data_IF_061297562369
#
_entry.id   IF_061297562369
#
_cell.length_a   1.000
_cell.length_b   1.000
_cell.length_c   1.000
_cell.angle_alpha   90.00
_cell.angle_beta   90.00
_cell.angle_gamma   90.00
#
_symmetry.space_group_name_H-M   'P 1'
#
loop_
_entity.id
_entity.type
_entity.pdbx_description
1 polymer ?
#
# COMPACT_ATOMS: atom_id res chain seq x y z
N UNK A 1 -1.46 -13.63 -2.97
CA UNK A 1 -1.57 -12.61 -4.00
C UNK A 1 -2.69 -12.40 -4.63
N UNK A 2 -3.56 -13.26 -5.20
CA UNK A 2 -4.56 -13.20 -6.17
C UNK A 2 -5.94 -13.53 -5.48
N UNK A 3 -5.44 -14.30 -4.41
CA UNK A 3 -6.48 -14.40 -3.86
C UNK A 3 -7.33 -14.11 -2.82
N UNK A 4 -6.70 -13.13 -2.16
CA UNK A 4 -7.54 -11.99 -1.30
C UNK A 4 -7.85 -10.53 -2.32
N UNK A 5 -7.23 -10.40 -2.77
CA UNK A 5 -7.89 -9.58 -4.22
C UNK A 5 -9.21 -10.51 -5.05
N UNK A 6 -8.99 -11.98 -5.15
CA UNK A 6 -10.20 -12.79 -5.72
C UNK A 6 -11.23 -12.96 -5.18
N UNK A 7 -10.88 -12.56 -3.56
CA UNK A 7 -12.01 -12.54 -2.74
C UNK A 7 -12.47 -11.02 -3.00
N UNK A 8 -12.29 -10.10 -3.36
CA UNK A 8 -13.00 -9.12 -3.56
C UNK A 8 -12.83 -8.75 -4.55
N UNK A 9 -12.24 -8.98 -5.22
CA UNK A 9 -12.68 -8.70 -7.13
C UNK A 9 -13.89 -9.86 -7.71
N UNK A 10 -14.36 -11.04 -7.05
CA UNK A 10 -15.12 -12.02 -6.96
C UNK A 10 -16.22 -11.64 -6.12
N UNK A 11 -16.61 -10.68 -4.87
CA UNK A 11 -17.21 -9.95 -4.03
C UNK A 11 -17.21 -8.51 -5.45
N UNK A 12 -16.37 -8.31 -5.49
CA UNK A 12 -17.03 -6.87 -6.48
C UNK A 12 -17.62 -7.36 -8.03
N UNK A 13 -17.23 -8.18 -8.03
CA UNK A 13 -17.60 -8.42 -10.00
C UNK A 13 -18.89 -9.34 -9.35
N UNK A 14 -19.69 -9.88 -7.92
CA UNK A 14 -20.89 -10.07 -7.99
C UNK A 14 -21.13 -9.20 -7.23
N UNK A 15 -21.04 -8.43 -6.53
CA UNK A 15 -21.79 -6.69 -6.10
C UNK A 15 -21.70 -5.36 -6.83
N UNK A 16 -20.94 -5.68 -7.89
CA UNK A 16 -21.03 -4.58 -8.96
C UNK A 16 -22.11 -5.63 -9.94
N UNK A 17 -22.74 -6.51 -9.63
CA UNK A 17 -23.65 -7.33 -10.50
C UNK A 17 -24.86 -6.58 -10.11
N UNK A 18 -25.75 -5.76 -10.08
CA UNK A 18 -26.88 -5.74 -10.57
C UNK A 18 -27.03 -5.41 -12.10
N UNK A 19 -25.70 -5.90 -12.33
CA UNK A 19 -26.35 -6.47 -14.22
C UNK A 19 -25.72 -6.85 -14.74
N UNK A 20 -25.88 -8.47 -15.01
CA UNK A 20 -25.08 -9.33 -15.91
C UNK A 20 -24.45 -8.43 -17.17
N UNK A 21 -24.27 -7.23 -17.40
CA UNK A 21 -23.96 -6.89 -18.83
C UNK A 21 -22.51 -6.65 -18.98
N UNK A 22 -21.55 -6.96 -17.69
CA UNK A 22 -19.80 -6.97 -17.53
C UNK A 22 -19.25 -7.74 -18.49
N UNK A 23 -19.98 -9.30 -17.36
CA UNK A 23 -19.48 -10.62 -17.75
C UNK A 23 -19.62 -10.88 -19.31
N UNK A 24 -20.62 -10.37 -19.78
CA UNK A 24 -21.30 -10.54 -21.48
C UNK A 24 -20.24 -9.48 -21.61
N UNK A 25 -19.63 -8.43 -21.84
CA UNK A 25 -18.80 -7.85 -22.30
C UNK A 25 -17.11 -8.49 -22.48
N UNK A 26 -16.59 -8.56 -23.40
CA UNK A 26 -15.58 -9.23 -23.78
C UNK A 26 -14.14 -8.64 -23.34
N UNK A 27 -14.25 -8.00 -22.66
CA UNK A 27 -12.72 -7.37 -21.97
C UNK A 27 -11.20 -8.19 -21.70
N UNK A 28 -10.50 -7.83 -22.74
CA UNK A 28 -9.23 -8.55 -22.20
C UNK A 28 -8.13 -7.81 -21.55
N UNK A 29 -7.24 -8.87 -20.45
CA UNK A 29 -6.71 -8.23 -18.91
C UNK A 29 -5.43 -8.80 -19.85
N UNK A 30 -4.62 -7.96 -20.03
CA UNK A 30 -2.73 -8.39 -19.95
C UNK A 30 -2.05 -7.79 -18.83
N UNK A 31 -1.64 -9.00 -18.29
CA UNK A 31 -0.55 -8.99 -16.79
C UNK A 31 0.64 -9.38 -17.54
N UNK A 32 1.55 -8.64 -16.92
CA UNK A 32 3.17 -8.79 -17.05
C UNK A 32 3.82 -8.53 -15.84
N UNK A 33 4.22 -9.78 -15.37
CA UNK A 33 4.59 -9.97 -13.80
C UNK A 33 6.00 -10.20 -14.32
N UNK A 34 6.77 -9.94 -12.86
CA UNK A 34 8.58 -9.96 -12.90
C UNK A 34 8.17 -11.31 -12.51
N UNK A 35 9.52 -12.03 -13.10
CA UNK A 35 10.05 -13.50 -12.90
C UNK A 35 11.16 -13.82 -11.84
N UNK A 36 10.86 -13.97 -10.88
CA UNK A 36 11.86 -13.96 -9.65
C UNK A 36 13.19 -14.96 -9.72
N UNK A 37 13.90 -14.74 -9.36
CA UNK A 37 14.98 -15.74 -8.76
C UNK A 37 14.34 -16.96 -7.53
N UNK A 38 13.60 -17.76 -7.87
CA UNK A 38 12.82 -18.30 -6.45
C UNK A 38 13.39 -18.78 -5.55
N UNK A 39 14.73 -18.82 -5.54
CA UNK A 39 16.04 -19.09 -4.33
C UNK A 39 15.74 -17.78 -3.64
N UNK A 40 15.80 -16.47 -4.21
CA UNK A 40 16.37 -15.49 -3.59
C UNK A 40 15.11 -14.32 -3.27
N UNK A 41 13.76 -14.83 -4.36
CA UNK A 41 12.67 -14.13 -3.51
C UNK A 41 11.58 -14.66 -3.51
N UNK A 42 10.33 -14.62 -2.44
CA UNK A 42 9.84 -15.54 -2.29
C UNK A 42 7.99 -15.16 -2.75
N UNK A 43 8.51 -14.75 -3.96
CA UNK A 43 7.05 -14.10 -4.74
C UNK A 43 5.91 -14.65 -5.26
N UNK A 44 7.04 -15.67 -5.52
CA UNK A 44 5.81 -16.63 -6.23
C UNK A 44 5.02 -16.15 -7.57
N UNK A 45 5.40 -15.73 -8.39
CA UNK A 45 4.89 -15.29 -9.91
C UNK A 45 4.45 -16.26 -10.39
N UNK A 46 4.79 -17.44 -10.52
CA UNK A 46 4.08 -18.84 -11.05
C UNK A 46 2.96 -18.43 -10.83
N UNK A 47 2.74 -19.25 -9.25
CA UNK A 47 1.38 -19.35 -8.16
C UNK A 47 0.21 -18.22 -9.38
N UNK A 48 0.95 -17.28 -9.08
CA UNK A 48 -0.13 -15.67 -9.39
C UNK A 48 -0.79 -16.06 -11.07
N UNK A 49 0.44 -16.20 -12.16
CA UNK A 49 0.23 -16.22 -12.72
C UNK A 49 -1.03 -16.88 -13.44
N UNK A 50 -0.71 -18.87 -12.76
CA UNK A 50 -1.82 -19.35 -12.92
C UNK A 50 -2.81 -19.24 -12.19
N UNK A 51 -3.07 -18.65 -11.14
CA UNK A 51 -4.57 -18.31 -10.01
C UNK A 51 -4.91 -17.39 -11.43
N UNK A 52 -3.94 -16.25 -11.90
CA UNK A 52 -4.88 -15.28 -12.94
C UNK A 52 -5.49 -15.78 -14.04
N UNK A 53 -4.64 -16.54 -15.34
CA UNK A 53 -5.30 -17.36 -16.00
C UNK A 53 -6.51 -18.41 -15.82
N UNK A 54 -6.32 -19.23 -14.86
CA UNK A 54 -7.75 -20.08 -14.79
C UNK A 54 -8.77 -19.37 -14.48
N UNK A 55 -9.06 -17.99 -14.29
CA UNK A 55 -10.61 -17.24 -13.95
C UNK A 55 -11.05 -17.09 -15.05
N UNK A 56 -10.37 -16.93 -16.45
CA UNK A 56 -11.02 -16.42 -17.87
C UNK A 56 -10.44 -16.58 -19.02
N UNK A 57 -10.44 -17.17 -20.20
CA UNK A 57 -9.76 -17.74 -21.05
C UNK A 57 -9.09 -15.57 -21.90
N UNK A 58 -10.25 -14.84 -21.43
CA UNK A 58 -9.53 -13.47 -21.76
C UNK A 58 -8.63 -12.90 -21.18
N UNK A 59 -7.87 -13.70 -19.66
CA UNK A 59 -7.02 -13.06 -19.13
C UNK A 59 -5.17 -13.38 -19.72
N UNK A 60 -4.72 -13.02 -19.95
CA UNK A 60 -2.82 -13.33 -20.50
C UNK A 60 -2.22 -12.83 -19.80
N UNK A 61 -1.60 -13.65 -19.07
CA UNK A 61 -0.29 -13.33 -18.33
C UNK A 61 1.28 -13.65 -18.43
N UNK A 62 2.08 -12.48 -19.18
CA UNK A 62 3.76 -12.84 -19.56
C UNK A 62 4.03 -12.89 -17.68
N UNK A 63 5.40 -13.91 -17.36
CA UNK A 63 6.52 -13.27 -16.55
C UNK A 63 7.95 -13.16 -17.57
N UNK A 64 8.11 -12.23 -17.03
CA UNK A 64 10.16 -11.86 -17.35
C UNK A 64 11.07 -11.44 -16.36
N UNK A 65 12.09 -11.47 -16.44
CA UNK A 65 12.79 -11.80 -17.05
C UNK A 65 13.06 -13.63 -17.37
N UNK A 66 14.02 -14.23 -18.12
CA UNK A 66 13.94 -16.03 -18.21
C UNK A 66 15.38 -15.63 -17.81
N UNK A 67 15.65 -16.33 -16.51
CA UNK A 67 16.75 -17.05 -15.90
C UNK A 67 17.27 -18.01 -16.41
N UNK A 68 18.79 -17.46 -17.14
CA UNK A 68 19.51 -18.60 -17.47
C UNK A 68 20.58 -19.39 -16.84
N UNK A 69 20.13 -20.31 -16.81
CA UNK A 69 21.33 -21.32 -16.11
C UNK A 69 23.11 -21.02 -15.72
N UNK A 70 23.45 -20.07 -16.67
CA UNK A 70 25.04 -19.51 -16.79
C UNK A 70 25.09 -18.16 -16.40
N UNK A 71 24.13 -17.09 -16.00
CA UNK A 71 24.32 -16.02 -15.80
C UNK A 71 22.99 -15.49 -15.25
N UNK A 72 22.47 -14.92 -13.90
CA UNK A 72 21.11 -14.43 -13.34
C UNK A 72 20.98 -12.84 -13.60
N UNK A 73 20.78 -12.75 -13.70
CA UNK A 73 19.96 -11.06 -13.96
C UNK A 73 19.92 -10.67 -12.85
N UNK A 74 20.48 -10.16 -12.15
CA UNK A 74 20.17 -9.03 -10.78
C UNK A 74 19.16 -8.02 -10.98
N UNK A 75 18.81 -7.28 -12.09
CA UNK A 75 17.50 -6.42 -12.26
C UNK A 75 16.16 -7.02 -12.42
N UNK A 76 15.18 -6.31 -11.63
CA UNK A 76 13.68 -6.58 -11.97
C UNK A 76 13.55 -5.37 -12.74
N UNK A 77 11.81 -6.03 -13.15
CA UNK A 77 11.20 -5.07 -13.32
C UNK A 77 9.84 -4.75 -12.17
N UNK A 78 10.46 -3.25 -11.84
CA UNK A 78 9.93 -2.76 -10.66
C UNK A 78 9.14 -2.10 -10.82
N UNK A 79 8.15 -1.46 -12.12
CA UNK A 79 7.60 -0.51 -12.57
C UNK A 79 5.80 -1.39 -12.02
N UNK A 80 5.10 -0.25 -11.33
CA UNK A 80 3.75 -0.66 -10.96
C UNK A 80 2.67 0.24 -11.64
N UNK A 81 1.54 -0.16 -12.45
CA UNK A 81 0.81 0.23 -13.02
C UNK A 81 -0.61 -0.19 -13.51
N UNK A 82 -1.21 0.28 -13.65
CA UNK A 82 -2.91 -0.15 -14.02
C UNK A 82 -3.15 0.44 -15.17
N UNK A 83 -3.71 0.31 -16.37
CA UNK A 83 -3.75 0.98 -17.41
C UNK A 83 -5.54 0.51 -17.82
N UNK A 84 -6.46 1.37 -17.99
CA UNK A 84 -7.75 1.14 -18.87
C UNK A 84 -8.12 1.46 -19.49
N UNK A 85 -8.60 0.76 -20.78
CA UNK A 85 -8.52 1.09 -22.49
C UNK A 85 -8.02 2.06 -23.17
N UNK A 86 -6.45 2.40 -22.50
CA UNK A 86 -5.65 3.35 -22.84
C UNK A 86 -5.94 4.60 -22.51
N UNK A 87 -7.06 5.18 -21.38
CA UNK A 87 -7.58 6.38 -21.57
C UNK A 87 -6.92 6.74 -20.20
N UNK A 88 -7.00 5.72 -18.98
CA UNK A 88 -6.96 5.82 -17.74
C UNK A 88 -5.51 5.26 -17.18
N UNK A 89 -4.79 5.87 -16.28
CA UNK A 89 -3.48 4.88 -15.96
C UNK A 89 -3.22 5.23 -14.80
N UNK A 90 -3.24 4.69 -14.09
CA UNK A 90 -2.36 4.58 -12.06
C UNK A 90 -0.83 3.71 -12.43
N UNK A 91 -0.37 4.40 -11.52
CA UNK A 91 0.92 4.73 -11.49
C UNK A 91 1.75 4.40 -9.81
N UNK A 92 2.74 4.30 -9.53
CA UNK A 92 3.41 4.70 -8.28
C UNK A 92 4.24 3.58 -7.78
N UNK A 93 4.44 3.64 -6.08
CA UNK A 93 5.28 2.48 -5.50
C UNK A 93 4.70 1.52 -5.34
N UNK A 94 3.06 1.34 -5.19
CA UNK A 94 2.02 0.63 -4.76
C UNK A 94 1.76 -0.58 -5.96
N UNK A 95 2.35 -1.51 -5.04
CA UNK A 95 2.09 -3.02 -5.81
C UNK A 95 0.45 -3.35 -5.30
N UNK A 96 -0.01 -4.62 -6.36
CA UNK A 96 -1.63 -5.08 -6.04
C UNK A 96 -0.90 -6.17 -5.38
N UNK A 97 -0.82 -6.19 -4.53
CA UNK A 97 0.51 -6.74 -3.09
C UNK A 97 -0.23 -7.58 -1.90
N UNK A 98 -0.08 -8.02 -1.01
CA UNK A 98 -0.18 -8.39 0.03
C UNK A 98 0.31 -7.27 1.22
N UNK A 99 0.00 -6.58 2.16
CA UNK A 99 0.60 -5.53 2.96
C UNK A 99 0.56 -4.02 2.46
N UNK A 100 0.06 -4.00 1.11
CA UNK A 100 0.21 -2.68 0.51
C UNK A 100 -0.85 -1.70 0.96
N UNK A 101 -2.01 -2.00 1.61
CA UNK A 101 -3.37 -2.02 1.92
C UNK A 101 -3.13 -1.15 3.07
N UNK A 102 -3.07 0.28 3.42
CA UNK A 102 -3.17 0.83 4.80
C UNK A 102 -3.92 2.16 4.54
N UNK A 103 -4.26 2.93 5.58
CA UNK A 103 -4.75 4.38 5.68
C UNK A 103 -3.50 5.36 6.46
N UNK A 104 -3.98 6.45 6.54
CA UNK A 104 -3.76 7.46 7.40
C UNK A 104 -2.76 7.19 8.85
N UNK A 105 -4.37 6.08 9.28
CA UNK A 105 -3.87 5.96 10.61
C UNK A 105 -2.95 4.53 11.21
N UNK A 106 -2.29 4.50 9.96
CA UNK A 106 -0.80 3.42 10.06
C UNK A 106 -1.09 2.55 11.06
N UNK A 107 -2.41 1.60 11.55
CA UNK A 107 -2.65 0.92 12.49
C UNK A 107 -1.65 -0.17 12.55
N UNK A 108 -1.04 -0.74 13.58
CA UNK A 108 -0.17 -1.55 14.17
C UNK A 108 -1.15 -3.05 14.50
N UNK A 109 -2.26 -3.15 14.99
CA UNK A 109 -2.78 -4.00 14.92
C UNK A 109 -4.27 -4.17 14.40
N UNK A 110 -4.80 -5.24 14.34
CA UNK A 110 -6.10 -5.95 13.56
C UNK A 110 -6.30 -7.05 14.22
N UNK A 111 -6.84 -7.31 15.61
CA UNK A 111 -7.19 -8.38 16.39
C UNK A 111 -8.40 -8.76 15.83
N UNK A 112 -9.70 -7.72 15.17
CA UNK A 112 -10.85 -7.84 15.31
C UNK A 112 -11.43 -7.39 16.96
N UNK A 113 -12.82 -7.32 17.37
CA UNK A 113 -13.09 -7.18 18.17
C UNK A 113 -15.03 -7.02 18.31
N UNK A 114 -15.15 -8.63 18.44
CA UNK A 114 -16.60 -9.04 18.80
C UNK A 114 -17.06 -8.16 20.47
N UNK A 115 -17.23 -6.98 20.70
CA UNK A 115 -17.64 -6.49 21.85
C UNK A 115 -19.11 -7.41 21.62
N UNK A 116 -19.31 -7.45 22.70
CA UNK A 116 -20.26 -8.05 23.52
C UNK A 116 -20.68 -7.20 24.75
N UNK A 117 -22.21 -6.34 24.15
CA UNK A 117 -22.86 -5.30 24.94
C UNK A 117 -23.97 -6.12 25.87
N UNK A 118 -23.89 -6.73 26.76
CA UNK A 118 -24.78 -7.12 27.87
C UNK A 118 -25.79 -6.28 28.39
N UNK A 119 -26.67 -5.15 27.82
CA UNK A 119 -27.65 -4.66 28.12
C UNK A 119 -28.36 -5.44 29.43
N UNK A 120 -28.03 -5.29 30.47
CA UNK A 120 -28.94 -5.24 31.71
C UNK A 120 -29.92 -4.21 31.91
N UNK A 121 -30.77 -4.44 31.37
CA UNK A 121 -32.02 -3.94 32.21
C UNK A 121 -31.94 -3.54 33.73
N UNK A 122 -32.04 -2.47 33.89
CA UNK A 122 -32.20 -2.00 35.23
C UNK A 122 -33.93 -1.74 35.74
N UNK A 123 -34.00 -3.33 36.64
CA UNK A 123 -34.74 -3.12 37.41
C UNK A 123 -34.93 -2.14 38.04
N UNK A 124 -35.75 -0.71 38.51
CA UNK A 124 -35.90 -0.48 39.48
C UNK A 124 -35.98 -1.15 41.29
N UNK A 125 -35.27 0.01 41.85
CA UNK A 125 -34.81 -0.54 43.61
C UNK A 125 -36.32 -0.25 44.21
N UNK A 126 -36.47 -1.45 44.35
CA UNK A 126 -37.70 -1.91 45.63
C UNK A 126 -37.63 -1.86 47.15
N UNK A 127 -37.93 -0.61 47.79
CA UNK A 127 -37.28 -0.65 49.43
C UNK A 127 -38.11 -1.78 49.94
N UNK A 128 -37.02 -2.56 50.82
CA UNK A 128 -37.26 -2.95 52.28
C UNK A 128 -36.58 -3.09 53.35
N UNK A 129 -36.47 -3.61 54.51
CA UNK A 129 -36.05 -3.19 55.15
C UNK A 129 -35.06 -3.86 56.25
N UNK A 130 -33.90 -3.91 56.79
CA UNK A 130 -33.25 -3.86 57.82
C UNK A 130 -33.29 -5.13 58.49
N UNK A 131 -32.52 -5.80 59.11
CA UNK A 131 -31.70 -6.15 60.33
C UNK A 131 -30.32 -6.07 59.87
N UNK A 132 -29.64 -5.63 60.65
CA UNK A 132 -28.15 -5.86 60.77
C UNK A 132 -26.97 -6.81 61.36
N UNK A 133 -26.18 -7.22 61.16
CA UNK A 133 -25.58 -7.92 62.26
C UNK A 133 -24.00 -7.45 61.40
N UNK A 134 -22.99 -7.06 62.62
CA UNK A 134 -21.74 -6.62 61.67
C UNK A 134 -20.70 -8.00 62.32
N UNK A 135 -19.86 -7.86 61.14
CA UNK A 135 -18.47 -9.19 61.47
C UNK A 135 -17.49 -8.15 60.38
N UNK A 136 -16.25 -8.39 61.36
CA UNK A 136 -14.99 -7.56 60.63
C UNK A 136 -14.16 -8.54 59.81
N UNK A 137 -13.32 -7.70 58.12
CA UNK A 137 -11.79 -7.22 58.75
C UNK A 137 -11.32 -8.50 57.15
N UNK A 138 -10.91 -8.21 55.87
CA UNK A 138 -9.92 -7.84 55.67
C UNK A 138 -9.94 -7.10 54.59
N UNK A 139 -9.19 -5.50 54.45
CA UNK A 139 -9.08 -4.86 53.38
C UNK A 139 -7.30 -5.53 53.16
N UNK A 140 -6.86 -6.23 51.73
CA UNK A 140 -5.30 -6.33 51.43
C UNK A 140 -5.68 -5.02 50.13
N UNK A 141 -4.90 -4.01 51.00
CA UNK A 141 -4.64 -3.13 49.31
C UNK A 141 -2.74 -3.30 50.00
N UNK A 142 -2.37 -3.49 48.32
CA UNK A 142 -1.05 -3.15 48.09
C UNK A 142 -0.92 -2.22 46.58
N UNK A 143 -0.40 -1.71 46.78
CA UNK A 143 -0.24 -0.25 45.81
C UNK A 143 1.50 -1.32 45.61
N UNK A 144 1.62 -0.90 44.01
CA UNK A 144 3.21 -0.61 43.27
C UNK A 144 4.69 -1.47 43.61
N UNK A 145 5.19 -1.32 42.70
CA UNK A 145 5.68 -1.53 41.31
C UNK A 145 6.82 -2.45 41.43
N UNK A 146 7.15 -2.60 40.06
CA UNK A 146 8.41 -3.03 39.03
C UNK A 146 9.45 -4.08 39.82
N UNK A 147 10.18 -4.57 38.80
CA UNK A 147 11.44 -4.38 38.05
C UNK A 147 11.88 -4.61 37.02
N UNK A 148 11.99 -3.43 36.08
CA UNK A 148 12.68 -3.43 34.99
C UNK A 148 14.34 -3.47 35.59
N UNK A 149 14.96 -4.19 35.30
CA UNK A 149 16.77 -4.56 35.27
C UNK A 149 17.13 -4.31 33.97
N UNK A 150 17.36 -3.22 33.97
CA UNK A 150 18.13 -2.91 32.76
C UNK A 150 19.66 -4.04 32.83
N UNK A 151 19.04 -4.99 32.27
CA UNK A 151 21.01 -5.40 32.00
C UNK A 151 21.57 -5.41 30.51
N UNK A 152 22.63 -3.85 30.90
CA UNK A 152 23.47 -3.81 29.64
C UNK A 152 23.89 -4.88 29.11
N UNK A 153 23.73 -5.48 27.94
CA UNK A 153 24.52 -6.07 27.22
C UNK A 153 25.31 -5.57 26.35
N UNK A 154 27.20 -6.07 26.96
CA UNK A 154 28.25 -5.42 26.30
C UNK A 154 28.18 -5.84 24.64
N UNK A 155 28.32 -4.80 23.77
CA UNK A 155 28.38 -5.17 22.44
C UNK A 155 30.09 -5.07 22.58
N UNK A 156 30.53 -5.95 21.93
CA UNK A 156 32.15 -6.29 21.32
C UNK A 156 32.70 -5.00 20.34
N UNK A 157 33.26 -4.32 21.07
CA UNK A 157 34.08 -3.19 20.03
C UNK A 157 35.01 -3.66 18.61
N UNK A 158 34.64 -4.35 17.90
CA UNK A 158 35.29 -4.77 16.48
C UNK A 158 36.15 -3.60 16.08
N UNK A 159 36.89 -3.13 16.78
CA UNK A 159 38.42 -2.56 15.75
C UNK A 159 39.43 -2.92 16.41
N UNK A 160 39.58 -4.56 15.59
CA UNK A 160 40.74 -5.31 15.38
C UNK A 160 40.87 -6.37 14.59
N UNK A 161 40.77 -5.88 13.11
CA UNK A 161 41.07 -7.01 12.16
C UNK A 161 41.94 -6.08 10.59
N UNK A 162 43.54 -6.26 11.63
CA UNK A 162 44.16 -6.05 10.34
C UNK A 162 44.23 -7.09 9.07
N UNK A 163 43.87 -6.55 8.06
CA UNK A 163 44.24 -7.19 6.76
C UNK A 163 44.49 -5.90 6.18
N UNK A 164 45.76 -6.01 5.87
CA UNK A 164 46.65 -5.09 4.91
C UNK A 164 46.10 -5.17 3.50
N UNK A 165 44.98 -4.13 3.12
CA UNK A 165 45.05 -3.62 1.62
C UNK A 165 44.82 -1.76 1.83
N UNK A 166 45.85 -1.84 1.63
CA UNK A 166 45.60 0.46 1.22
C UNK A 166 44.98 0.51 -0.01
N UNK A 167 44.16 0.56 0.17
CA UNK A 167 43.01 1.24 -0.70
C UNK A 167 42.98 2.82 -0.22
N UNK A 168 43.50 3.17 -1.54
CA UNK A 168 43.51 5.08 -1.33
C UNK A 168 42.14 5.09 -1.34
N UNK A 169 41.58 6.41 -0.66
CA UNK A 169 40.58 7.01 -0.62
C UNK A 169 40.28 7.81 -1.18
N UNK A 170 39.69 8.03 -2.16
CA UNK A 170 39.40 9.43 -3.06
C UNK A 170 37.77 9.63 -2.95
N UNK A 171 37.45 10.78 -2.37
CA UNK A 171 36.27 11.38 -2.31
C UNK A 171 35.42 12.01 -0.79
N UNK A 172 36.16 11.72 0.24
CA UNK A 172 35.92 12.59 1.64
C UNK A 172 36.22 13.85 1.62
N UNK A 173 37.28 14.28 0.52
CA UNK A 173 38.08 15.55 1.28
C UNK A 173 36.59 16.68 0.53
N UNK A 174 36.08 16.67 -0.44
CA UNK A 174 35.00 17.62 -0.54
C UNK A 174 34.32 17.46 0.00
N UNK A 175 33.45 16.50 0.65
CA UNK A 175 32.62 16.82 1.39
C UNK A 175 33.11 17.66 2.97
N UNK A 176 34.10 17.07 3.68
CA UNK A 176 34.72 17.69 5.01
C UNK A 176 35.28 18.59 4.76
N UNK A 177 35.61 19.65 3.61
CA UNK A 177 35.60 20.92 3.44
C UNK A 177 34.30 21.92 3.14
N UNK A 178 33.39 21.45 2.50
CA UNK A 178 32.00 21.89 2.45
C UNK A 178 31.62 21.72 3.90
N UNK A 179 31.78 20.57 4.71
CA UNK A 179 30.89 20.90 5.52
C UNK A 179 31.68 22.18 7.00
N UNK A 180 33.27 21.86 6.75
CA UNK A 180 33.79 23.17 7.85
C UNK A 180 32.97 24.25 7.19
N UNK A 181 32.71 24.47 6.07
CA UNK A 181 32.51 26.31 6.46
C UNK A 181 30.70 26.22 6.47
N UNK A 182 29.96 25.70 7.24
CA UNK A 182 28.67 26.05 7.78
C UNK A 182 29.06 25.92 8.96
N UNK A 183 28.57 27.47 9.48
CA UNK A 183 28.83 27.40 10.95
C UNK A 183 27.57 26.37 11.37
N UNK A 184 27.72 25.72 12.80
CA UNK A 184 27.31 25.27 13.68
C UNK A 184 25.80 26.68 14.13
N UNK A 185 24.87 26.56 13.97
CA UNK A 185 23.63 27.08 14.77
C UNK A 185 23.14 26.26 15.75
N UNK A 186 23.13 26.45 16.91
CA UNK A 186 23.16 26.03 17.88
C UNK A 186 21.23 26.33 18.05
N UNK A 187 20.64 25.18 18.33
CA UNK A 187 19.18 25.43 18.62
C UNK A 187 17.97 26.51 19.46
N UNK A 188 18.50 27.60 19.47
CA UNK A 188 18.20 28.70 19.97
C UNK A 188 17.93 30.10 18.69
N UNK A 189 16.50 30.36 18.58
CA UNK A 189 16.25 31.75 17.42
C UNK A 189 15.55 31.10 16.45
N UNK A 190 14.67 30.47 16.66
CA UNK A 190 13.24 30.33 15.44
C UNK A 190 12.36 31.22 16.11
N UNK A 191 12.30 32.29 16.02
CA UNK A 191 10.98 33.11 16.77
C UNK A 191 10.04 33.10 15.66
N UNK A 192 8.92 32.14 15.17
CA UNK A 192 7.84 32.31 14.54
C UNK A 192 7.13 33.81 14.57
N UNK A 193 7.06 34.50 13.85
CA UNK A 193 5.92 35.87 13.92
C UNK A 193 4.53 35.40 14.04
N UNK A 194 4.06 35.62 14.44
CA UNK A 194 2.42 35.62 15.11
C UNK A 194 1.60 36.52 14.23
N UNK A 195 1.86 35.87 12.93
CA UNK A 195 0.67 36.62 12.29
C UNK A 195 -0.98 35.83 12.19
N UNK A 196 -2.20 36.27 13.21
CA UNK A 196 -3.13 36.07 13.23
C UNK A 196 -3.91 36.20 11.99
N UNK A 197 -4.59 35.12 11.69
CA UNK A 197 -5.30 35.03 10.68
C UNK A 197 -6.43 34.22 11.44
N UNK A 198 -7.50 34.88 12.09
CA UNK A 198 -8.98 34.01 12.13
C UNK A 198 -9.36 33.16 11.11
N UNK A 199 -9.29 32.14 11.34
CA UNK A 199 -10.11 31.27 10.86
C UNK A 199 -11.39 30.83 11.86
N UNK A 200 -12.38 31.29 11.15
CA UNK A 200 -13.51 30.30 11.52
C UNK A 200 -13.66 28.76 11.65
N UNK A 201 -13.39 28.35 12.44
CA UNK A 201 -13.14 27.03 12.94
C UNK A 201 -15.17 26.63 12.61
N UNK A 202 -15.78 26.48 11.88
CA UNK A 202 -17.16 25.38 11.50
C UNK A 202 -16.67 24.24 11.53
N UNK A 203 -17.10 23.67 13.47
CA UNK A 203 -16.71 22.15 13.65
C UNK A 203 -18.02 21.70 13.47
N UNK A 204 -18.43 20.96 12.01
CA UNK A 204 -19.50 19.66 11.92
C UNK A 204 -19.13 19.19 12.48
N UNK A 205 -19.30 18.57 14.07
CA UNK A 205 -19.24 17.30 14.45
C UNK A 205 -19.67 15.94 14.04
N UNK A 206 -18.75 14.97 13.79
CA UNK A 206 -19.27 13.75 12.72
C UNK A 206 -20.79 12.97 12.88
N UNK A 207 -21.04 13.41 14.33
CA UNK A 207 -22.57 12.88 14.91
C UNK A 207 -23.18 13.93 13.87
N UNK A 208 -22.94 15.06 13.36
CA UNK A 208 -24.15 15.66 12.60
C UNK A 208 -24.08 15.00 11.13
N UNK A 209 -23.29 14.23 10.42
CA UNK A 209 -23.21 13.93 9.59
C UNK A 209 -24.12 12.42 9.16
N UNK A 210 -23.86 11.90 10.16
CA UNK A 210 -24.10 10.11 10.47
C UNK A 210 -26.02 10.51 10.81
N UNK A 211 -26.76 11.48 11.16
CA UNK A 211 -28.08 11.43 10.93
C UNK A 211 -28.88 11.57 9.75
N UNK A 212 -28.15 11.87 8.87
CA UNK A 212 -28.64 12.18 7.44
C UNK A 212 -28.61 11.03 6.64
N UNK A 213 -28.28 10.14 6.96
CA UNK A 213 -28.34 8.59 6.55
C UNK A 213 -29.67 7.46 7.32
N UNK A 214 -30.82 7.90 6.93
CA UNK A 214 -31.82 6.81 7.30
C UNK A 214 -32.33 6.49 5.94
N UNK A 215 -31.68 5.10 6.00
CA UNK A 215 -32.63 4.23 4.55
C UNK A 215 -34.03 4.58 4.54
N UNK A 216 -34.48 5.17 3.28
CA UNK A 216 -36.11 5.38 3.44
C UNK A 216 -36.78 4.01 3.50
N UNK A 217 -37.24 3.53 4.63
CA UNK A 217 -37.87 2.07 4.80
C UNK A 217 -39.13 2.05 3.21
N UNK A 218 -38.32 1.27 2.78
CA UNK A 218 -39.39 0.57 1.70
C UNK A 218 -40.66 0.42 2.47
N UNK A 219 -42.25 0.95 1.64
CA UNK A 219 -43.31 0.57 2.08
C UNK A 219 -43.77 -0.85 2.22
N UNK A 220 -43.62 -1.16 3.04
CA UNK A 220 -44.14 -2.75 3.16
C UNK A 220 -45.84 -2.75 2.15
N UNK A 221 -46.04 -3.78 1.47
CA UNK A 221 -47.43 -4.01 0.69
C UNK A 221 -48.46 -3.92 2.00
N UNK A 222 -49.53 -3.18 1.89
CA UNK A 222 -51.09 -3.25 2.75
C UNK A 222 -51.21 -4.71 2.42
N UNK A 223 -51.54 -5.82 3.97
CA UNK A 223 -52.07 -7.22 3.62
C UNK A 223 -53.43 -7.03 4.69
N UNK A 224 -54.01 -7.15 3.70
CA UNK A 224 -55.91 -7.63 4.36
C UNK A 224 -55.78 -7.93 5.81
N UNK A 225 -56.38 -7.42 6.37
CA UNK A 225 -57.25 -7.81 7.90
C UNK A 225 -58.29 -8.88 7.44
N UNK A 226 -58.12 -10.31 7.86
CA UNK A 226 -59.51 -10.95 8.03
C UNK A 226 -59.18 -11.96 8.80
N UNK A 227 -59.67 -12.45 10.32
CA UNK A 227 -59.10 -14.20 10.64
C UNK A 227 -58.94 -13.85 11.62
N UNK A 228 -60.15 -14.35 12.84
CA UNK A 228 -60.21 -14.91 14.27
C UNK A 228 -59.32 -15.92 14.76
N UNK A 229 -58.50 -15.83 15.91
CA UNK A 229 -58.92 -16.55 17.15
C UNK A 229 -57.70 -17.57 16.97
N UNK A 230 -56.39 -18.71 18.09
CA UNK A 230 -57.04 -18.46 19.25
C UNK A 230 -55.67 -17.90 19.70
N UNK A 231 -55.34 -17.88 21.25
CA UNK A 231 -54.57 -17.73 21.96
C UNK A 231 -53.98 -19.06 22.38
N UNK A 232 -52.14 -19.06 22.17
CA UNK A 232 -51.70 -20.00 22.80
C UNK A 232 -50.42 -18.72 23.60
N UNK A 233 -50.42 -19.14 24.72
CA UNK A 233 -49.28 -18.29 25.67
C UNK A 233 -48.15 -18.92 25.90
N UNK A 234 -47.40 -19.01 24.96
CA UNK A 234 -45.66 -19.97 24.98
C UNK A 234 -45.35 -18.27 25.94
N UNK A 235 -44.27 -19.18 26.99
CA UNK A 235 -43.77 -18.13 27.97
C UNK A 235 -42.12 -17.41 27.89
N UNK A 236 -42.48 -15.84 27.79
CA UNK A 236 -41.80 -15.30 26.98
C UNK A 236 -40.57 -15.91 28.25
N UNK A 237 -39.23 -16.27 27.23
CA UNK A 237 -38.16 -16.60 28.16
C UNK A 237 -37.03 -15.27 27.26
N UNK A 238 -36.63 -14.53 28.48
CA UNK A 238 -36.46 -13.38 28.15
C UNK A 238 -34.86 -13.65 26.87
N UNK A 239 -35.54 -13.42 25.76
CA UNK A 239 -34.18 -13.47 24.81
C UNK A 239 -33.71 -12.04 24.57
N UNK A 240 -32.19 -12.16 25.61
CA UNK A 240 -31.09 -11.53 25.79
C UNK A 240 -30.86 -10.82 24.14
N UNK A 241 -31.00 -10.14 24.10
CA UNK A 241 -30.72 -9.23 22.51
C UNK A 241 -29.08 -9.15 23.07
N UNK A 242 -28.30 -10.18 22.25
CA UNK A 242 -27.05 -10.01 22.51
C UNK A 242 -26.76 -9.41 20.81
N UNK A 243 -26.72 -7.63 21.04
CA UNK A 243 -25.84 -7.39 19.30
C UNK A 243 -24.46 -6.94 20.00
N UNK A 244 -23.95 -8.18 18.82
CA UNK A 244 -22.46 -8.17 18.09
C UNK A 244 -22.07 -6.91 17.74
N UNK A 245 -21.57 -6.13 18.37
CA UNK A 245 -20.74 -5.04 17.43
C UNK A 245 -19.49 -6.13 16.90
N UNK A 246 -19.27 -6.39 15.84
CA UNK A 246 -17.94 -7.15 15.58
C UNK A 246 -17.22 -6.08 14.58
N UNK A 247 -15.42 -5.17 15.02
CA UNK A 247 -14.58 -4.40 14.27
C UNK A 247 -14.59 -5.70 13.59
N UNK A 248 -14.62 -5.92 12.27
CA UNK A 248 -14.29 -6.35 11.04
C UNK A 248 -12.62 -5.86 10.96
N UNK A 249 -12.32 -7.13 10.45
CA UNK A 249 -10.63 -7.26 10.37
C UNK A 249 -10.39 -6.92 8.97
N UNK A 250 -9.34 -5.59 8.90
CA UNK A 250 -8.93 -5.10 7.89
C UNK A 250 -8.10 -5.88 7.05
N UNK A 251 -7.28 -6.68 7.51
CA UNK A 251 -5.71 -7.17 6.98
C UNK A 251 -6.28 -8.61 7.04
N UNK A 252 -6.56 -9.45 6.30
CA UNK A 252 -7.12 -10.86 6.15
C UNK A 252 -5.87 -11.79 5.61
N UNK A 253 -5.83 -12.69 6.62
CA UNK A 253 -4.35 -14.11 6.50
C UNK A 253 -3.28 -13.14 6.21
N UNK A 254 -2.53 -13.71 5.16
CA UNK A 254 -1.16 -12.69 4.57
C UNK A 254 -1.37 -11.61 4.39
N UNK A 255 -2.06 -10.96 4.27
CA UNK A 255 -2.32 -9.38 4.37
C UNK A 255 -1.99 -8.67 5.77
N UNK A 256 -1.87 -9.57 6.60
CA UNK A 256 -1.44 -8.64 7.97
C UNK A 256 0.25 -9.22 8.00
N UNK A 257 1.25 -8.42 7.68
CA UNK A 257 1.95 -9.03 7.44
C UNK A 257 3.22 -7.49 8.42
N UNK A 258 4.64 -8.48 8.64
CA UNK A 258 5.82 -7.33 8.98
C UNK A 258 7.10 -8.12 8.47
N UNK A 259 7.53 -7.10 7.15
CA UNK A 259 8.36 -7.56 6.66
C UNK A 259 9.74 -7.31 7.19
N UNK A 260 9.75 -6.61 8.18
CA UNK A 260 11.24 -6.85 9.39
C UNK A 260 11.41 -8.37 9.45
N UNK A 261 10.10 -8.74 10.06
CA UNK A 261 10.25 -9.74 11.05
C UNK A 261 10.19 -11.05 10.37
N UNK A 262 9.56 -11.45 9.55
CA UNK A 262 9.33 -13.01 8.93
C UNK A 262 8.51 -12.22 7.29
N UNK A 263 9.67 -13.14 6.20
CA UNK A 263 9.38 -12.99 5.04
C UNK A 263 7.81 -13.96 4.40
N UNK A 264 7.02 -13.44 3.69
CA UNK A 264 6.64 -14.69 3.04
C UNK A 264 6.64 -15.87 2.61
N UNK A 265 5.58 -16.88 3.66
CA UNK A 265 5.58 -18.26 3.55
C UNK A 265 4.37 -18.85 2.62
N UNK A 266 4.15 -20.19 2.03
CA UNK A 266 2.82 -20.44 1.58
C UNK A 266 2.13 -19.78 1.42
N UNK A 267 2.46 -19.05 0.11
CA UNK A 267 1.58 -17.88 -0.73
C UNK A 267 0.20 -18.52 -1.45
N UNK A 268 0.02 -19.82 -1.14
CA UNK A 268 -1.10 -20.81 -1.62
C UNK A 268 -1.98 -21.15 -0.86
N UNK A 269 -1.78 -20.35 0.63
CA UNK A 269 -2.83 -20.09 1.90
C UNK A 269 -2.80 -18.79 2.22
N UNK A 270 -3.99 -18.25 1.07
CA UNK A 270 -3.84 -16.71 1.45
C UNK A 270 -4.47 -15.73 2.40
N UNK A 271 -5.42 -17.01 3.05
CA UNK A 271 -6.35 -16.53 4.69
C UNK A 271 -5.84 -17.24 5.99
N UNK A 272 -4.81 -17.75 5.66
CA UNK A 272 -3.70 -18.11 6.81
C UNK A 272 -3.02 -17.25 7.29
N UNK A 273 -3.02 -16.86 8.66
CA UNK A 273 -1.79 -15.93 9.20
C UNK A 273 -0.53 -16.29 9.41
N UNK A 274 0.20 -16.22 9.23
CA UNK A 274 2.15 -16.60 8.81
C UNK A 274 2.88 -15.76 10.17
N UNK A 275 2.23 -14.96 11.06
CA UNK A 275 2.64 -14.02 11.68
C UNK A 275 1.64 -14.07 13.31
N UNK A 276 1.98 -13.83 14.40
CA UNK A 276 0.92 -14.07 15.36
C UNK A 276 0.51 -12.29 15.54
N UNK A 277 -0.81 -12.43 15.12
CA UNK A 277 -1.18 -10.84 15.66
C UNK A 277 -1.23 -10.51 16.72
N UNK A 278 -1.75 -11.18 18.15
CA UNK A 278 -1.66 -11.21 19.21
C UNK A 278 -0.43 -10.61 20.05
N UNK A 279 0.71 -11.13 19.20
CA UNK A 279 2.09 -11.23 20.09
C UNK A 279 3.15 -9.99 18.80
N UNK A 280 2.71 -9.74 17.71
CA UNK A 280 3.29 -9.01 16.46
C UNK A 280 2.68 -8.39 15.73
N UNK A 281 3.14 -6.82 15.90
CA UNK A 281 2.24 -6.11 15.22
C UNK A 281 2.68 -5.97 13.60
N UNK A 282 1.57 -5.64 12.50
CA UNK A 282 1.95 -5.27 11.34
C UNK A 282 2.74 -4.20 11.19
N UNK A 283 3.51 -4.31 10.36
CA UNK A 283 3.93 -2.93 9.67
C UNK A 283 3.30 -2.46 9.27
N UNK A 284 3.21 -0.82 8.81
CA UNK A 284 2.47 -0.07 8.52
C UNK A 284 2.74 0.59 7.01
N UNK A 285 2.36 0.61 6.55
CA UNK A 285 2.82 0.86 4.61
C UNK A 285 1.99 2.33 4.32
N UNK A 286 3.31 3.56 3.96
CA UNK A 286 3.23 4.33 3.67
C UNK A 286 4.13 4.19 2.21
N UNK A 287 3.16 5.02 1.77
CA UNK A 287 3.02 4.93 -0.16
C UNK A 287 2.59 5.86 -0.96
N UNK A 288 3.31 6.14 -2.39
CA UNK A 288 2.24 6.96 -3.22
C UNK A 288 1.97 6.92 -4.85
N UNK A 289 0.54 7.30 -4.91
CA UNK A 289 0.09 7.04 -6.21
C UNK A 289 -0.29 7.43 -7.21
N UNK A 290 -0.72 7.93 -8.06
CA UNK A 290 -0.61 8.62 -9.25
C UNK A 290 -1.68 8.05 -10.16
N UNK A 291 -2.95 9.04 -10.30
CA UNK A 291 -3.89 8.20 -11.63
C UNK A 291 -4.15 9.18 -13.05
N UNK A 292 -3.76 9.16 -14.21
CA UNK A 292 -3.67 10.13 -15.23
C UNK A 292 -4.49 10.06 -15.99
N UNK A 293 -4.82 10.74 -17.13
CA UNK A 293 -6.13 10.65 -18.04
C UNK A 293 -5.50 10.86 -19.55
N UNK A 294 -6.09 10.38 -20.40
CA UNK A 294 -6.07 11.05 -22.16
C UNK A 294 -4.66 10.87 -22.23
N UNK A 295 -3.85 12.11 -22.97
CA UNK A 295 -2.64 11.97 -23.94
C UNK A 295 -1.77 11.02 -22.91
N UNK A 296 -1.38 11.28 -21.26
CA UNK A 296 -0.06 10.74 -20.12
C UNK A 296 -0.75 9.18 -20.43
N UNK A 297 -2.33 8.70 -19.93
CA UNK A 297 -2.39 7.26 -20.32
C UNK A 297 -2.50 6.65 -21.12
N UNK A 298 -1.98 7.33 -22.55
CA UNK A 298 -1.17 6.63 -23.79
C UNK A 298 -0.21 6.35 -23.92
N UNK A 299 0.91 7.42 -22.92
CA UNK A 299 1.75 7.21 -22.94
C UNK A 299 2.79 5.97 -22.15
N UNK A 300 1.48 5.80 -20.95
CA UNK A 300 2.21 4.12 -20.05
C UNK A 300 1.24 3.45 -20.57
N UNK A 301 0.44 3.18 -21.44
CA UNK A 301 -0.26 2.44 -22.27
C UNK A 301 0.66 1.54 -22.96
N UNK A 302 1.54 3.33 -23.91
CA UNK A 302 2.52 2.40 -24.94
C UNK A 302 3.85 1.57 -24.42
N UNK A 303 4.44 1.96 -23.17
CA UNK A 303 5.32 1.67 -22.67
C UNK A 303 4.67 0.14 -22.17
N UNK A 304 3.38 -0.16 -21.82
CA UNK A 304 3.03 -1.55 -21.74
C UNK A 304 3.30 -2.28 -22.65
N UNK A 305 2.67 -1.91 -23.70
CA UNK A 305 2.69 -2.46 -24.94
C UNK A 305 3.66 -2.71 -25.93
N UNK A 306 5.09 -2.15 -25.64
CA UNK A 306 6.05 -2.08 -26.18
C UNK A 306 7.00 -3.46 -25.19
N UNK A 307 7.03 -3.41 -24.16
CA UNK A 307 7.51 -4.58 -22.65
C UNK A 307 6.59 -5.83 -23.32
N UNK A 308 5.38 -5.75 -23.71
CA UNK A 308 4.43 -7.26 -23.57
C UNK A 308 4.87 -7.33 -24.99
N UNK A 309 4.97 -6.76 -26.22
CA UNK A 309 5.40 -7.42 -27.53
C UNK A 309 6.80 -7.93 -27.65
N UNK A 310 7.72 -7.22 -26.74
CA UNK A 310 9.15 -7.61 -26.53
C UNK A 310 9.38 -8.76 -25.92
N UNK A 311 8.54 -8.90 -25.38
CA UNK A 311 8.48 -10.09 -23.84
C UNK A 311 7.54 -11.46 -24.91
N UNK A 312 6.58 -11.39 -25.36
CA UNK A 312 6.22 -12.21 -26.19
C UNK A 312 7.36 -13.02 -27.44
N UNK A 313 8.14 -11.95 -28.05
CA UNK A 313 9.05 -11.93 -28.83
C UNK A 313 9.92 -12.79 -28.34
N UNK A 314 10.81 -12.49 -27.33
CA UNK A 314 11.97 -13.11 -26.64
C UNK A 314 11.63 -14.50 -25.84
N UNK A 315 10.07 -14.93 -25.75
CA UNK A 315 10.05 -16.23 -24.79
C UNK A 315 10.02 -16.83 -26.41
N UNK A 316 9.59 -16.81 -27.57
CA UNK A 316 9.35 -17.78 -28.46
C UNK A 316 8.72 -19.48 -27.97
N UNK A 317 7.77 -19.03 -27.04
CA UNK A 317 6.95 -20.49 -26.52
C UNK A 317 5.83 -20.83 -27.38
N UNK A 318 5.44 -21.71 -28.08
CA UNK A 318 4.45 -22.14 -28.24
C UNK A 318 2.96 -21.67 -27.68
N UNK A 319 3.08 -22.48 -26.67
CA UNK A 319 2.32 -21.74 -25.31
C UNK A 319 1.59 -20.44 -25.05
N UNK A 320 2.26 -19.72 -26.17
CA UNK A 320 2.42 -17.49 -25.48
C UNK A 320 1.99 -17.59 -27.53
N UNK A 321 2.25 -18.19 -28.45
CA UNK A 321 2.65 -17.83 -29.75
C UNK A 321 0.55 -17.51 -30.17
N UNK A 322 -0.49 -18.10 -29.29
CA UNK A 322 -1.61 -17.46 -29.51
C UNK A 322 -2.32 -16.01 -28.62
N UNK A 323 -1.12 -15.60 -27.96
CA UNK A 323 -1.38 -14.30 -27.66
C UNK A 323 -1.39 -13.10 -28.57
N UNK A 324 -2.13 -12.03 -28.34
CA UNK A 324 -2.10 -11.47 -29.50
C UNK A 324 -1.00 -10.27 -28.73
N UNK A 325 -0.73 -9.46 -30.10
CA UNK A 325 0.05 -8.28 -30.10
C UNK A 325 -0.99 -7.00 -30.06
N UNK A 326 -0.24 -6.50 -29.17
CA UNK A 326 -0.87 -5.13 -28.93
C UNK A 326 -0.50 -4.05 -29.61
N UNK A 327 -1.45 -2.84 -29.78
CA UNK A 327 -1.16 -2.08 -30.81
C UNK A 327 -1.76 -0.76 -29.60
N UNK A 328 -1.18 0.70 -29.66
CA UNK A 328 -1.52 1.74 -29.31
C UNK A 328 -2.32 2.33 -30.33
N UNK A 329 -3.91 2.49 -28.93
CA UNK A 329 -5.07 3.66 -30.03
C UNK A 329 -4.62 5.25 -30.04
N UNK A 330 -4.99 5.76 -31.14
CA UNK A 330 -4.70 6.60 -31.81
C UNK A 330 -4.46 7.64 -30.82
N UNK A 331 -4.05 9.02 -30.86
CA UNK A 331 -3.93 10.45 -30.10
C UNK A 331 -4.99 10.68 -30.22
N UNK A 332 -5.44 10.97 -31.52
CA UNK A 332 -6.64 11.27 -31.65
C UNK A 332 -7.92 11.23 -30.62
N UNK A 333 -7.95 9.85 -29.88
CA UNK A 333 -8.72 9.73 -29.29
C UNK A 333 -8.22 9.46 -27.50
N UNK A 334 -7.37 9.98 -27.09
CA UNK A 334 -6.61 10.59 -26.05
C UNK A 334 -8.12 11.12 -24.73
N UNK A 335 -8.89 12.18 -25.42
CA UNK A 335 -9.91 13.00 -24.86
C UNK A 335 -10.90 11.52 -24.51
N UNK A 336 -11.43 11.00 -25.40
CA UNK A 336 -12.06 10.05 -24.98
C UNK A 336 -12.45 8.88 -23.75
N UNK A 337 -12.09 9.31 -22.88
CA UNK A 337 -12.17 8.79 -21.28
C UNK A 337 -13.37 7.71 -21.54
N UNK A 338 -13.18 6.82 -20.59
CA UNK A 338 -14.58 5.50 -20.58
C UNK A 338 -15.14 6.19 -19.31
N UNK A 339 -14.51 6.87 -18.37
CA UNK A 339 -14.33 7.24 -16.75
C UNK A 339 -13.24 8.28 -16.04
N UNK A 340 -13.79 9.17 -15.42
CA UNK A 340 -12.56 10.11 -14.94
C UNK A 340 -12.92 9.84 -13.38
N UNK A 341 -11.43 10.17 -12.68
CA UNK A 341 -11.28 9.84 -11.70
C UNK A 341 -11.53 11.01 -10.49
N UNK A 342 -12.68 10.92 -9.35
CA UNK A 342 -13.18 12.24 -8.94
C UNK A 342 -11.79 13.02 -8.12
N UNK A 343 -11.67 14.49 -7.88
CA UNK A 343 -10.49 14.44 -7.21
C UNK A 343 -9.53 14.76 -8.66
N UNK A 344 -9.45 14.70 -9.34
CA UNK A 344 -8.33 15.27 -10.61
C UNK A 344 -8.61 16.68 -10.64
N UNK A 345 -7.33 17.16 -11.35
CA UNK A 345 -6.82 18.62 -11.29
C UNK A 345 -5.80 18.24 -12.91
N UNK A 346 -6.42 19.95 -13.51
CA UNK A 346 -5.56 19.88 -14.12
C UNK A 346 -4.05 20.36 -14.20
N UNK A 347 -3.28 19.19 -14.93
CA UNK A 347 -1.34 19.59 -14.83
C UNK A 347 -1.14 19.50 -16.10
N UNK A 348 0.14 19.94 -16.67
CA UNK A 348 0.95 19.15 -17.32
C UNK A 348 1.82 18.26 -16.59
N UNK A 349 1.62 17.02 -17.52
CA UNK A 349 2.18 15.51 -17.42
C UNK A 349 3.27 15.28 -17.93
N UNK A 350 4.36 14.61 -17.74
CA UNK A 350 5.09 13.96 -18.31
C UNK A 350 5.62 12.46 -18.66
N UNK A 351 5.25 11.72 -19.06
CA UNK A 351 5.45 10.06 -18.50
C UNK A 351 6.94 9.86 -18.91
N UNK A 352 7.92 9.17 -17.58
CA UNK A 352 9.07 9.14 -17.44
C UNK A 352 9.41 7.67 -17.33
N UNK A 353 10.55 6.96 -17.95
CA UNK A 353 10.77 5.45 -17.25
C UNK A 353 12.71 5.69 -16.86
N UNK A 354 12.76 4.60 -16.67
CA UNK A 354 14.01 3.64 -16.34
C UNK A 354 13.85 2.30 -17.51
N UNK A 355 14.94 2.34 -18.21
CA UNK A 355 14.54 1.01 -19.36
C UNK A 355 15.94 0.69 -20.17
N UNK A 356 15.71 -0.33 -20.85
CA UNK A 356 17.14 -0.89 -21.29
C UNK A 356 16.88 -1.92 -22.75
N UNK A 357 17.79 -2.53 -22.90
CA UNK A 357 17.91 -3.50 -24.24
C UNK A 357 17.13 -5.05 -23.40
N UNK A 358 17.68 -5.45 -22.44
CA UNK A 358 17.10 -6.72 -21.55
C UNK A 358 15.61 -6.01 -21.42
N UNK A 359 15.26 -4.83 -20.80
CA UNK A 359 13.73 -4.80 -20.56
C UNK A 359 12.91 -4.50 -21.48
N UNK A 360 13.27 -4.17 -22.64
CA UNK A 360 11.99 -3.24 -23.79
C UNK A 360 12.52 -3.24 -24.95
N UNK A 361 13.88 -4.00 -24.96
CA UNK A 361 14.09 -5.04 -26.22
C UNK A 361 14.50 -3.50 -27.59
N UNK A 362 15.16 -2.35 -27.15
CA UNK A 362 15.60 -1.34 -28.07
C UNK A 362 17.22 -1.62 -27.65
N UNK A 363 17.95 -0.36 -28.91
CA UNK A 363 19.22 -0.44 -28.12
C UNK A 363 19.41 0.73 -27.76
N UNK A 364 20.26 0.37 -26.46
CA UNK A 364 20.82 1.64 -26.03
C UNK A 364 19.81 1.32 -24.33
N UNK A 365 19.42 2.34 -23.17
CA UNK A 365 19.00 2.70 -22.57
C UNK A 365 18.25 3.75 -22.47
N UNK A 366 17.23 4.44 -21.40
CA UNK A 366 16.34 5.59 -21.23
C UNK A 366 16.88 5.56 -19.89
N UNK A 367 17.01 7.12 -19.44
CA UNK A 367 17.28 7.45 -18.17
C UNK A 367 16.58 8.76 -17.45
N UNK A 368 15.53 8.63 -17.89
CA UNK A 368 14.25 10.18 -18.51
C UNK A 368 14.18 10.60 -16.72
N UNK A 369 14.18 9.23 -15.82
CA UNK A 369 13.18 9.57 -15.21
C UNK A 369 14.72 9.76 -13.33
N UNK A 370 15.62 9.84 -13.93
CA UNK A 370 17.09 10.48 -13.39
C UNK A 370 17.34 11.93 -13.76
N UNK A 371 17.02 11.60 -15.14
CA UNK A 371 17.53 13.46 -15.91
C UNK A 371 16.56 14.20 -15.18
N UNK A 372 14.88 13.54 -14.87
CA UNK A 372 14.20 14.79 -14.46
C UNK A 372 14.56 14.92 -12.97
N UNK A 373 15.22 14.12 -12.13
CA UNK A 373 15.15 14.22 -10.98
C UNK A 373 16.40 15.33 -10.68
N UNK A 374 17.21 15.60 -11.35
CA UNK A 374 18.73 16.36 -11.51
C UNK A 374 18.44 17.64 -12.01
N UNK A 375 17.42 17.75 -12.89
CA UNK A 375 16.86 19.35 -13.81
C UNK A 375 15.58 19.20 -12.21
N UNK A 376 15.10 18.80 -11.99
CA UNK A 376 13.96 19.73 -10.87
C UNK A 376 14.79 20.25 -9.23
N UNK A 377 15.82 19.07 -9.24
CA UNK A 377 16.46 19.65 -7.73
C UNK A 377 17.56 20.91 -8.12
N UNK A 378 17.95 21.11 -9.37
CA UNK A 378 18.83 22.53 -9.83
C UNK A 378 17.92 23.50 -10.06
N UNK A 379 16.75 22.86 -10.19
CA UNK A 379 15.90 24.43 -10.86
C UNK A 379 14.99 25.22 -10.06
N UNK A 380 14.70 23.75 -8.31
CA UNK A 380 14.29 24.16 -7.22
C UNK A 380 14.69 25.60 -7.05
N UNK A 381 13.79 26.38 -6.21
CA UNK A 381 14.03 27.98 -5.66
C UNK A 381 13.85 27.74 -4.21
N UNK A 382 13.55 27.27 -3.57
CA UNK A 382 13.19 27.36 -2.64
C UNK A 382 13.04 25.77 -1.07
N UNK A 383 12.35 25.06 -2.05
CA UNK A 383 12.52 23.30 -0.85
C UNK A 383 12.51 22.53 -1.90
N UNK A 384 12.81 21.53 -1.40
CA UNK A 384 12.81 19.82 -2.15
C UNK A 384 12.23 18.91 -0.74
N UNK A 385 11.36 18.75 -1.47
CA UNK A 385 10.87 17.33 -0.31
C UNK A 385 11.11 15.96 -1.09
N UNK A 386 11.90 14.75 -0.49
CA UNK A 386 11.90 13.98 -0.84
C UNK A 386 11.50 12.61 -0.28
N UNK A 387 10.16 11.55 -0.51
CA UNK A 387 10.15 10.55 0.38
C UNK A 387 10.16 9.52 -0.42
N UNK A 388 11.09 8.56 -0.06
CA UNK A 388 11.63 7.49 -0.82
C UNK A 388 12.39 6.23 0.26
N UNK A 389 12.27 4.79 -0.27
CA UNK A 389 12.19 3.84 -0.04
C UNK A 389 13.83 3.82 0.12
N UNK A 390 14.65 4.35 -0.75
CA UNK A 390 16.12 3.88 -0.89
C UNK A 390 16.59 5.64 -0.77
N UNK A 391 17.78 5.88 -0.56
CA UNK A 391 18.40 7.22 -0.19
C UNK A 391 20.01 6.57 -0.59
N UNK A 392 20.06 6.11 -1.61
CA UNK A 392 21.89 5.79 -2.21
C UNK A 392 21.76 6.66 -3.30
N UNK A 393 23.20 7.27 -3.11
CA UNK A 393 23.36 8.34 -3.96
C UNK A 393 24.71 8.73 -3.66
N UNK A 394 25.49 9.79 -4.32
CA UNK A 394 26.61 10.42 -4.27
C UNK A 394 27.64 10.06 -5.33
N UNK A 395 27.99 9.86 -6.42
CA UNK A 395 28.91 9.42 -7.43
C UNK A 395 30.12 9.02 -6.75
N UNK A 396 30.61 8.29 -7.12
CA UNK A 396 32.21 7.64 -6.68
C UNK A 396 32.76 7.24 -7.69
N UNK A 397 31.53 7.16 -9.17
CA UNK A 397 32.36 6.79 -10.86
C UNK A 397 32.61 5.14 -10.52
N UNK A 398 32.50 4.56 -9.51
CA UNK A 398 32.95 2.98 -8.94
C UNK A 398 31.97 2.06 -8.79
N UNK A 399 31.34 2.52 -7.94
CA UNK A 399 30.44 1.70 -7.14
C UNK A 399 29.18 1.94 -7.12
N UNK A 400 28.63 3.88 -7.16
CA UNK A 400 27.37 4.80 -7.04
C UNK A 400 27.88 5.63 -8.33
N UNK A 401 26.73 5.39 -8.91
CA UNK A 401 26.75 5.96 -10.32
C UNK A 401 25.58 7.25 -10.74
N UNK A 402 24.57 7.56 -9.91
CA UNK A 402 23.51 8.47 -10.09
C UNK A 402 24.19 9.95 -9.28
N UNK A 403 24.02 10.93 -9.31
CA UNK A 403 24.31 12.19 -8.78
C UNK A 403 23.24 12.99 -8.31
N UNK A 404 22.54 12.62 -7.87
CA UNK A 404 20.93 12.75 -7.09
C UNK A 404 22.05 13.69 -5.34
N UNK A 405 22.48 13.02 -5.30
CA UNK A 405 22.94 13.56 -3.88
C UNK A 405 23.95 14.39 -3.93
N UNK A 406 25.14 14.51 -5.00
CA UNK A 406 25.86 15.15 -5.34
C UNK A 406 25.10 17.13 -5.69
N UNK A 407 23.82 16.73 -6.76
CA UNK A 407 23.15 17.86 -7.08
C UNK A 407 22.20 18.64 -5.85
N UNK A 408 21.75 17.62 -5.14
CA UNK A 408 21.18 18.05 -3.77
C UNK A 408 21.94 18.90 -2.85
N UNK A 409 23.48 18.70 -3.00
CA UNK A 409 24.41 19.43 -2.18
C UNK A 409 24.83 20.58 -2.71
N UNK A 410 25.26 20.72 -4.12
CA UNK A 410 25.64 21.80 -5.30
C UNK A 410 24.31 23.30 -4.55
N UNK A 411 22.61 22.21 -4.95
CA UNK A 411 22.07 23.06 -4.42
C UNK A 411 21.78 24.17 -3.52
N UNK A 412 21.88 22.99 -1.86
CA UNK A 412 22.64 23.64 -0.61
C UNK A 412 23.32 24.62 -0.65
N UNK A 413 24.63 24.46 -1.60
CA UNK A 413 25.57 25.45 -1.16
C UNK A 413 25.15 26.71 -2.20
N UNK A 414 24.87 26.22 -3.22
CA UNK A 414 24.40 27.32 -4.02
C UNK A 414 23.44 28.49 -3.20
N UNK A 415 22.40 27.94 -2.28
CA UNK A 415 21.23 28.94 -1.40
C UNK A 415 21.98 29.09 -0.42
N UNK A 416 23.02 29.36 -0.04
CA UNK A 416 24.06 29.45 1.11
C UNK A 416 24.99 30.56 0.73
N UNK A 417 24.86 30.82 -0.96
CA UNK A 417 26.10 31.59 -0.96
C UNK A 417 25.59 32.98 -1.54
#
# INVERSE_FOLDING_TARGET
MVDFYNHTLRDNLENLAPEKSHQEAGVKIFVLLYKEVEMALGINSYYSKHCLMSLHPNIKVLRHPDHLTSAVLLWAHHEKMVVIDQAVAFLGGIDLAYGRCDNADHKLTDIGSVQKNVHHEANEPTKQHQKGERSAGKKTSLDAPFPFASTERNVPDITSLDSGVKVARPGRDRWQKALKKIPQRTSEDVTVADGGVQIEERHKTISGILQKWRPRRGRSPRRNKRGARTNMELSADSCVSVEVFGQARYWHGKDYCNFILKDFEQLDKPFDDFIDRFRTPRMPWHDIGVAVHGASARDVSRHFIQRWNFTKRVKQKQSIASFPDLVPKSFATADHLPFTIRGAISADIQVLRSVSEWSAGFRGHEKSILEAYLWAIKESQHYVYIENQFFISCSDDKTIYNSIGDVLVEKILEAHR
#
